data_IF_647714679578
#
_entry.id   IF_647714679578
#
_cell.length_a   1.000
_cell.length_b   1.000
_cell.length_c   1.000
_cell.angle_alpha   90.00
_cell.angle_beta   90.00
_cell.angle_gamma   90.00
#
_symmetry.space_group_name_H-M   'P 1'
#
loop_
_entity.id
_entity.type
_entity.pdbx_description
1 polymer ?
#
# COMPACT_ATOMS: atom_id res chain seq x y z
N UNK A 1 -4.28 -33.46 -25.94
CA UNK A 1 -2.81 -33.12 -25.85
C UNK A 1 -2.20 -32.19 -24.62
N UNK A 2 -1.82 -32.61 -23.72
CA UNK A 2 -1.95 -32.16 -21.96
C UNK A 2 -0.89 -31.35 -22.35
N UNK A 3 -0.39 -30.06 -22.19
CA UNK A 3 1.09 -29.43 -22.21
C UNK A 3 1.27 -28.87 -21.02
N UNK A 4 1.65 -29.81 -19.70
CA UNK A 4 2.19 -28.84 -18.98
C UNK A 4 2.66 -27.93 -19.14
N UNK A 5 2.41 -26.33 -18.58
CA UNK A 5 2.70 -25.96 -18.10
C UNK A 5 3.36 -25.63 -16.93
N UNK A 6 4.85 -25.75 -16.82
CA UNK A 6 5.78 -25.66 -15.38
C UNK A 6 5.95 -24.08 -15.51
N UNK A 7 4.96 -23.59 -14.41
CA UNK A 7 5.00 -22.36 -13.62
C UNK A 7 6.41 -21.89 -12.67
N UNK A 8 7.05 -21.55 -12.88
CA UNK A 8 8.86 -21.33 -12.58
C UNK A 8 8.58 -20.13 -11.64
N UNK A 9 8.86 -19.92 -10.24
CA UNK A 9 8.18 -18.35 -9.59
C UNK A 9 10.04 -18.14 -9.23
N UNK A 10 10.78 -16.64 -9.56
CA UNK A 10 11.64 -16.30 -8.85
C UNK A 10 11.38 -15.26 -8.47
N UNK A 11 11.48 -14.87 -7.15
CA UNK A 11 10.95 -13.66 -6.54
C UNK A 11 12.71 -12.38 -6.50
N UNK A 12 12.98 -11.79 -6.96
CA UNK A 12 13.60 -10.52 -7.35
C UNK A 12 13.56 -9.48 -6.26
N UNK A 13 14.12 -9.31 -5.14
CA UNK A 13 14.54 -8.00 -4.42
C UNK A 13 15.15 -7.12 -5.20
N UNK A 14 14.49 -6.15 -5.83
CA UNK A 14 15.15 -4.97 -6.34
C UNK A 14 15.79 -3.85 -5.43
N UNK A 15 16.61 -3.52 -4.62
CA UNK A 15 17.61 -2.17 -3.91
C UNK A 15 17.89 -0.95 -5.10
N UNK A 16 16.99 -0.70 -5.26
CA UNK A 16 17.12 0.67 -5.74
C UNK A 16 18.02 1.40 -5.30
N UNK A 17 19.30 1.72 -4.99
CA UNK A 17 19.87 2.91 -4.64
C UNK A 17 20.08 4.33 -5.13
N UNK A 18 19.83 5.22 -5.21
CA UNK A 18 20.10 6.11 -6.35
C UNK A 18 20.35 7.53 -4.94
N UNK A 19 21.59 8.33 -5.24
CA UNK A 19 22.70 9.51 -4.42
C UNK A 19 22.58 10.30 -5.57
N UNK A 20 22.73 11.78 -5.41
CA UNK A 20 23.45 13.08 -5.62
C UNK A 20 21.97 13.90 -5.95
N UNK A 21 22.29 15.28 -6.57
CA UNK A 21 22.93 16.20 -5.76
C UNK A 21 22.45 17.22 -5.78
N UNK A 22 23.16 18.42 -5.68
CA UNK A 22 23.03 19.80 -4.92
C UNK A 22 22.54 20.80 -6.31
N UNK A 23 21.26 21.77 -5.64
CA UNK A 23 21.94 23.53 -6.72
C UNK A 23 21.32 23.99 -7.07
N UNK A 24 20.28 25.07 -7.51
CA UNK A 24 20.09 26.63 -7.92
C UNK A 24 18.85 27.31 -7.85
N UNK A 25 18.56 28.32 -7.28
CA UNK A 25 17.46 28.84 -7.38
C UNK A 25 17.81 29.88 -8.36
N UNK A 26 16.14 30.33 -8.84
CA UNK A 26 16.18 31.68 -9.65
C UNK A 26 14.27 32.42 -10.10
N UNK A 27 14.20 32.85 -9.23
CA UNK A 27 12.53 33.36 -9.63
C UNK A 27 12.37 34.15 -11.34
N UNK A 28 11.24 33.44 -11.43
CA UNK A 28 10.23 34.81 -12.11
C UNK A 28 8.96 34.42 -12.26
N UNK A 29 7.97 35.01 -11.46
CA UNK A 29 6.45 35.51 -11.86
C UNK A 29 5.45 34.67 -12.51
N UNK A 30 4.82 34.30 -11.98
CA UNK A 30 3.13 33.32 -12.38
C UNK A 30 2.37 34.62 -12.88
N UNK A 31 1.77 34.22 -13.66
CA UNK A 31 0.56 34.96 -14.47
C UNK A 31 -0.99 33.91 -13.29
N UNK A 32 -1.71 34.76 -12.75
CA UNK A 32 -2.46 33.35 -12.18
C UNK A 32 -3.69 33.43 -12.65
N UNK A 33 -3.86 32.43 -13.31
CA UNK A 33 -5.27 31.65 -13.65
C UNK A 33 -6.18 31.31 -12.68
N UNK A 34 -7.08 31.80 -11.95
CA UNK A 34 -8.15 31.09 -10.60
C UNK A 34 -8.69 30.24 -11.19
N UNK A 35 -8.58 28.96 -11.51
CA UNK A 35 -9.60 27.54 -11.20
C UNK A 35 -9.74 27.49 -9.78
N UNK A 36 -10.48 27.49 -9.21
CA UNK A 36 -11.25 27.02 -7.75
C UNK A 36 -11.60 25.28 -7.92
N UNK A 37 -10.32 24.81 -8.42
CA UNK A 37 -10.62 23.06 -8.40
C UNK A 37 -10.79 23.70 -6.26
N UNK A 38 -11.65 22.40 -5.67
CA UNK A 38 -11.93 22.27 -4.79
C UNK A 38 -10.62 21.48 -4.16
N UNK A 39 -9.28 21.68 -3.56
CA UNK A 39 -8.37 21.08 -3.40
C UNK A 39 -7.91 19.87 -2.63
N UNK A 40 -8.31 18.92 -3.67
CA UNK A 40 -8.37 17.33 -3.99
C UNK A 40 -6.23 17.53 -4.05
N UNK A 41 -6.03 17.32 -2.53
CA UNK A 41 -4.60 17.02 -3.12
C UNK A 41 -4.12 15.37 -3.21
N UNK A 42 -5.10 14.72 -3.11
CA UNK A 42 -5.18 13.05 -3.80
C UNK A 42 -4.40 13.42 -4.74
N UNK A 43 -3.62 12.63 -4.81
CA UNK A 43 -2.62 11.81 -6.27
C UNK A 43 -3.03 10.41 -6.90
N UNK A 44 -3.65 10.21 -7.62
CA UNK A 44 -3.15 9.35 -8.18
C UNK A 44 -2.94 8.97 -9.54
N UNK A 45 -1.91 7.81 -9.11
CA UNK A 45 -0.88 7.58 -10.41
C UNK A 45 -1.99 6.25 -11.62
N UNK A 46 -2.37 6.70 -13.27
CA UNK A 46 -2.40 5.60 -13.87
C UNK A 46 -2.49 4.46 -13.69
N UNK A 47 -2.84 3.33 -13.03
CA UNK A 47 -2.70 2.14 -13.50
C UNK A 47 -2.30 1.75 -15.09
N UNK A 48 -1.21 0.82 -15.06
CA UNK A 48 -0.79 0.60 -16.57
C UNK A 48 -1.03 -0.99 -16.50
N UNK A 49 -2.05 -1.26 -17.58
CA UNK A 49 -2.34 -2.43 -17.75
C UNK A 49 -1.41 -3.61 -18.23
N UNK A 50 -0.84 -4.72 -18.09
CA UNK A 50 -0.53 -5.56 -18.50
C UNK A 50 -0.64 -5.58 -19.38
N UNK A 51 0.45 -6.08 -20.76
CA UNK A 51 0.51 -6.85 -21.46
C UNK A 51 0.00 -8.01 -21.79
N UNK A 52 -0.64 -8.90 -22.92
CA UNK A 52 -0.47 -10.06 -23.00
C UNK A 52 0.53 -10.16 -23.77
N UNK A 53 1.15 -11.69 -23.20
CA UNK A 53 2.59 -12.68 -24.01
C UNK A 53 2.35 -13.83 -24.19
N UNK A 54 2.86 -13.61 -25.19
CA UNK A 54 2.65 -15.52 -25.44
C UNK A 54 3.66 -16.39 -24.22
N UNK A 55 3.04 -17.14 -23.57
CA UNK A 55 3.82 -18.04 -22.80
C UNK A 55 4.99 -18.72 -23.18
N UNK A 56 5.10 -19.38 -24.60
CA UNK A 56 5.74 -19.97 -25.34
C UNK A 56 7.03 -19.32 -25.55
N UNK A 57 7.11 -17.95 -25.19
CA UNK A 57 8.44 -17.10 -25.43
C UNK A 57 8.72 -16.39 -24.28
N UNK A 58 7.88 -16.40 -23.56
CA UNK A 58 7.96 -15.64 -21.51
C UNK A 58 7.20 -16.38 -21.07
N UNK A 59 7.41 -17.59 -20.56
CA UNK A 59 7.25 -18.85 -19.73
C UNK A 59 7.01 -18.17 -18.18
N UNK A 60 7.92 -17.12 -17.88
CA UNK A 60 8.16 -16.41 -16.57
C UNK A 60 7.38 -15.14 -16.34
N UNK A 61 6.97 -15.35 -15.41
CA UNK A 61 5.72 -14.33 -14.49
C UNK A 61 6.62 -13.73 -13.67
N UNK A 62 6.51 -12.51 -13.08
CA UNK A 62 7.44 -11.76 -12.34
C UNK A 62 6.68 -10.57 -11.90
N UNK A 63 6.15 -10.67 -9.89
CA UNK A 63 4.49 -9.94 -10.11
C UNK A 63 4.91 -9.58 -8.54
N UNK A 64 5.34 -7.90 -8.07
CA UNK A 64 5.97 -7.75 -6.44
C UNK A 64 5.14 -8.46 -5.23
N UNK A 65 4.79 -8.81 -4.58
CA UNK A 65 4.85 -9.10 -3.44
C UNK A 65 4.20 -7.74 -2.53
N UNK A 66 4.65 -7.13 -2.33
CA UNK A 66 3.80 -5.61 -1.94
C UNK A 66 2.43 -5.85 -1.69
N UNK A 67 1.88 -5.36 -1.14
CA UNK A 67 0.15 -5.57 -0.73
C UNK A 67 -0.27 -4.00 0.08
N UNK A 68 -0.34 -3.42 -1.11
CA UNK A 68 -1.62 -1.99 -0.66
C UNK A 68 -3.03 -2.39 -0.73
N UNK A 69 -3.58 -1.55 0.55
CA UNK A 69 -4.93 -1.90 0.96
C UNK A 69 -5.84 -0.67 0.76
N UNK A 70 -4.85 0.46 0.23
CA UNK A 70 -5.71 2.41 0.48
C UNK A 70 -6.51 2.14 -0.85
N UNK A 71 -6.51 2.15 -1.87
CA UNK A 71 -7.82 2.11 -2.74
C UNK A 71 -8.95 1.75 -2.47
N UNK A 72 -8.94 0.07 -1.56
CA UNK A 72 -10.70 0.13 -1.54
C UNK A 72 -10.56 0.73 -0.06
N UNK A 73 -10.01 1.28 0.80
CA UNK A 73 -10.32 1.30 1.93
C UNK A 73 -11.19 3.28 1.24
N UNK A 74 -10.51 3.33 0.14
CA UNK A 74 -10.78 5.13 -0.32
C UNK A 74 -11.86 5.06 -0.81
N UNK A 75 -11.88 4.09 -1.78
CA UNK A 75 -12.99 3.49 -2.52
C UNK A 75 -14.30 3.32 -1.76
N UNK A 76 -14.34 2.66 -0.45
CA UNK A 76 -15.33 2.49 0.54
C UNK A 76 -15.57 4.21 1.02
N UNK A 77 -14.51 4.85 1.56
CA UNK A 77 -15.03 6.11 2.15
C UNK A 77 -16.01 7.08 0.91
N UNK A 78 -15.61 7.21 -0.27
CA UNK A 78 -16.40 7.58 -1.57
C UNK A 78 -17.53 6.91 -1.64
N UNK A 79 -17.94 5.70 -1.57
CA UNK A 79 -19.38 5.26 -1.51
C UNK A 79 -20.21 5.65 -0.41
N UNK A 80 -19.39 5.12 1.07
CA UNK A 80 -20.35 5.59 1.90
C UNK A 80 -20.55 7.37 2.28
N UNK A 81 -19.87 7.86 0.92
CA UNK A 81 -20.57 9.38 1.23
C UNK A 81 -21.21 9.35 0.05
N UNK A 82 -21.62 8.57 -0.66
CA UNK A 82 -22.63 8.70 -1.76
C UNK A 82 -22.31 9.43 -2.95
N UNK A 83 -20.87 9.10 -3.24
CA UNK A 83 -19.85 9.59 -4.20
C UNK A 83 -19.30 8.31 -4.80
N UNK A 84 -19.53 8.73 -6.34
CA UNK A 84 -18.22 7.58 -7.39
C UNK A 84 -16.89 8.09 -6.97
N UNK A 85 -16.21 6.96 -6.81
CA UNK A 85 -14.64 7.19 -6.75
C UNK A 85 -13.86 7.61 -8.24
N UNK A 86 -12.82 8.61 -7.83
CA UNK A 86 -12.15 9.01 -9.37
C UNK A 86 -11.97 7.43 -10.22
N UNK A 87 -12.10 7.17 -11.42
CA UNK A 87 -11.37 5.86 -11.50
C UNK A 87 -9.95 5.62 -11.66
N UNK A 88 -8.90 6.59 -11.10
CA UNK A 88 -7.26 5.76 -11.10
C UNK A 88 -7.60 5.82 -9.60
N UNK A 89 -8.72 6.00 -8.57
CA UNK A 89 -8.32 6.08 -6.94
C UNK A 89 -8.75 3.99 -6.86
N UNK A 90 -9.08 3.28 -8.04
CA UNK A 90 -9.86 2.23 -8.16
C UNK A 90 -8.23 1.32 -8.25
N UNK A 91 -7.86 0.54 -7.63
CA UNK A 91 -6.47 -0.42 -8.34
C UNK A 91 -7.02 -1.97 -7.98
N UNK A 92 -7.19 -2.97 -9.15
CA UNK A 92 -7.35 -3.52 -9.00
C UNK A 92 -7.14 -4.74 -8.14
N UNK A 93 -5.93 -4.64 -7.93
CA UNK A 93 -4.61 -5.73 -7.16
C UNK A 93 -4.86 -5.51 -5.70
N UNK A 94 -5.20 -4.38 -5.18
CA UNK A 94 -5.74 -3.92 -4.31
C UNK A 94 -6.79 -4.31 -3.24
N UNK A 95 -7.84 -4.39 -4.39
CA UNK A 95 -9.05 -4.89 -4.15
C UNK A 95 -9.31 -6.31 -4.03
N UNK A 96 -8.33 -7.01 -4.57
CA UNK A 96 -7.97 -8.17 -4.22
C UNK A 96 -7.41 -8.33 -3.18
N UNK A 97 -6.04 -7.83 -2.86
CA UNK A 97 -5.09 -8.21 -1.41
C UNK A 97 -6.11 -7.58 -0.26
N UNK A 98 -7.09 -6.80 -0.71
CA UNK A 98 -7.86 -5.96 1.25
C UNK A 98 -8.20 -7.12 1.88
N UNK A 99 -8.62 -8.30 1.31
CA UNK A 99 -9.72 -9.31 1.92
C UNK A 99 -8.74 -9.94 2.89
N UNK A 100 -8.59 -10.87 3.95
CA UNK A 100 -7.87 -11.69 4.59
C UNK A 100 -8.26 -12.76 4.29
N UNK A 101 -7.51 -14.04 3.26
CA UNK A 101 -7.68 -15.33 2.83
C UNK A 101 -7.26 -16.33 4.11
N UNK A 102 -7.96 -17.48 3.75
CA UNK A 102 -7.40 -18.95 5.01
C UNK A 102 -6.34 -19.08 4.08
N UNK A 103 -4.92 -18.67 4.07
CA UNK A 103 -4.72 -19.73 3.13
C UNK A 103 -3.37 -20.96 4.37
N UNK A 104 -2.71 -21.85 3.75
CA UNK A 104 -2.54 -22.82 4.20
C UNK A 104 -0.87 -22.12 5.31
N UNK A 105 -0.53 -22.03 6.31
CA UNK A 105 0.42 -21.70 6.96
C UNK A 105 2.11 -22.56 6.21
N UNK A 106 3.26 -21.54 6.09
CA UNK A 106 4.32 -22.77 5.37
C UNK A 106 4.83 -23.29 6.40
N UNK A 107 5.36 -24.65 5.82
CA UNK A 107 5.36 -26.29 6.61
C UNK A 107 7.31 -26.14 6.82
N UNK A 108 7.88 -26.32 7.56
CA UNK A 108 9.49 -26.48 7.91
C UNK A 108 10.12 -25.29 8.08
N UNK A 109 10.88 -25.38 6.88
CA UNK A 109 11.90 -24.20 6.82
C UNK A 109 11.46 -23.27 5.88
N UNK A 110 10.41 -23.69 4.86
CA UNK A 110 9.75 -22.77 4.43
C UNK A 110 9.68 -21.10 4.40
N UNK A 111 9.75 -20.05 3.62
CA UNK A 111 9.34 -18.90 4.44
C UNK A 111 7.62 -18.72 3.71
N UNK A 112 6.76 -19.52 3.24
CA UNK A 112 5.65 -18.84 2.32
C UNK A 112 5.60 -20.40 2.17
N UNK A 113 4.08 -19.80 2.00
CA UNK A 113 3.29 -21.31 1.25
C UNK A 113 2.69 -20.79 -0.24
N UNK A 114 2.12 -21.39 -0.93
CA UNK A 114 1.84 -21.26 -2.22
C UNK A 114 0.45 -21.95 -2.08
N UNK A 115 -0.83 -21.27 -2.61
CA UNK A 115 -2.22 -21.52 -2.80
C UNK A 115 -2.14 -21.13 -4.46
N UNK A 116 -3.16 -22.13 -5.28
CA UNK A 116 -3.13 -21.71 -6.97
C UNK A 116 -4.77 -22.03 -6.96
N UNK A 117 -5.23 -21.66 -7.63
CA UNK A 117 -6.35 -21.81 -8.32
C UNK A 117 -7.12 -20.89 -9.55
N UNK A 118 -7.57 -21.81 -10.47
CA UNK A 118 -7.79 -21.16 -11.93
C UNK A 118 -9.46 -21.30 -11.80
N UNK A 119 -9.82 -20.09 -12.40
CA UNK A 119 -11.47 -20.42 -12.89
C UNK A 119 -11.38 -20.22 -14.05
N UNK A 120 -12.67 -20.35 -14.56
CA UNK A 120 -13.39 -19.51 -15.58
C UNK A 120 -13.22 -17.75 -15.28
N UNK A 121 -13.35 -17.14 -16.50
CA UNK A 121 -13.47 -15.70 -16.64
C UNK A 121 -14.67 -15.21 -17.36
N UNK A 122 -15.10 -14.30 -16.02
CA UNK A 122 -16.42 -14.60 -16.54
C UNK A 122 -17.03 -13.65 -17.54
N UNK A 123 -15.79 -12.77 -17.66
CA UNK A 123 -16.38 -11.65 -19.00
C UNK A 123 -15.53 -12.07 -19.55
N UNK A 124 -15.09 -13.19 -19.82
CA UNK A 124 -14.37 -13.78 -21.55
C UNK A 124 -13.92 -15.13 -21.43
N UNK A 125 -14.74 -15.79 -22.05
CA UNK A 125 -14.67 -17.27 -21.59
C UNK A 125 -13.35 -17.95 -22.53
N UNK A 126 -12.82 -17.62 -23.27
CA UNK A 126 -11.48 -17.97 -23.97
C UNK A 126 -10.32 -17.87 -23.24
N UNK A 127 -10.23 -17.19 -21.81
CA UNK A 127 -9.97 -16.85 -21.11
C UNK A 127 -10.18 -17.71 -19.49
N UNK A 128 -8.85 -17.77 -18.86
CA UNK A 128 -8.44 -18.84 -17.79
C UNK A 128 -8.43 -17.49 -16.49
N UNK A 129 -8.89 -17.30 -15.64
CA UNK A 129 -8.39 -16.58 -14.12
C UNK A 129 -7.70 -17.70 -13.16
N UNK A 130 -6.07 -17.07 -13.12
CA UNK A 130 -5.52 -17.72 -12.35
C UNK A 130 -5.06 -17.17 -10.90
N UNK A 131 -5.54 -17.55 -9.57
CA UNK A 131 -5.38 -16.57 -8.94
C UNK A 131 -4.26 -17.82 -7.74
N UNK A 132 -3.25 -16.93 -7.11
CA UNK A 132 -2.21 -17.04 -6.89
C UNK A 132 -2.37 -16.69 -5.24
N UNK A 133 -2.31 -16.82 -4.63
CA UNK A 133 -2.12 -16.59 -3.02
C UNK A 133 -0.57 -17.57 -2.29
N UNK A 134 -0.42 -15.98 -1.51
CA UNK A 134 1.21 -16.46 -0.87
C UNK A 134 0.62 -16.03 0.81
N UNK A 135 0.91 -16.94 1.54
CA UNK A 135 1.12 -16.77 2.82
C UNK A 135 2.46 -17.06 3.93
N UNK A 136 3.01 -15.81 3.92
CA UNK A 136 4.05 -15.90 5.05
C UNK A 136 3.89 -16.40 6.55
N UNK A 137 4.99 -16.64 7.24
CA UNK A 137 4.62 -17.16 8.25
C UNK A 137 4.04 -16.33 9.51
N UNK A 138 2.84 -16.55 9.94
CA UNK A 138 2.16 -15.87 11.19
C UNK A 138 2.91 -15.94 12.25
N UNK A 139 2.97 -14.96 12.83
CA UNK A 139 4.21 -14.63 14.10
C UNK A 139 2.67 -14.15 15.21
N UNK A 140 2.63 -14.92 16.10
CA UNK A 140 1.76 -14.89 17.11
C UNK A 140 2.68 -13.03 17.35
N UNK A 141 1.37 -12.27 18.32
CA UNK A 141 1.48 -11.20 18.61
C UNK A 141 2.90 -11.00 19.97
N UNK A 142 2.77 -11.72 20.80
CA UNK A 142 3.44 -12.15 22.10
C UNK A 142 4.75 -11.78 21.40
N UNK A 143 5.26 -12.81 20.56
CA UNK A 143 6.67 -13.37 19.86
C UNK A 143 7.26 -11.61 19.34
N UNK A 144 6.68 -10.98 19.01
CA UNK A 144 7.19 -9.60 18.82
C UNK A 144 8.58 -8.93 19.31
N UNK A 145 9.57 -8.32 18.60
CA UNK A 145 10.44 -7.54 19.10
C UNK A 145 9.45 -6.52 19.75
N UNK A 146 10.00 -6.13 20.86
CA UNK A 146 9.64 -4.69 21.33
C UNK A 146 9.75 -3.73 19.85
N UNK A 147 9.28 -2.65 19.69
CA UNK A 147 9.12 -1.40 19.06
C UNK A 147 9.57 -0.30 19.28
N UNK A 148 10.17 0.57 18.46
CA UNK A 148 10.37 1.78 18.82
C UNK A 148 10.04 2.55 17.39
N UNK A 149 8.71 3.39 17.70
CA UNK A 149 7.98 4.11 16.81
C UNK A 149 8.13 4.94 16.81
N UNK A 150 8.51 5.86 15.83
CA UNK A 150 8.68 7.65 15.58
C UNK A 150 7.50 8.26 14.61
N UNK A 151 7.03 8.60 14.81
CA UNK A 151 5.69 9.52 13.94
C UNK A 151 6.29 10.78 13.65
N UNK A 152 6.35 11.25 12.85
CA UNK A 152 6.49 12.45 11.85
C UNK A 152 5.20 13.22 11.17
N UNK A 153 4.16 14.07 12.28
CA UNK A 153 3.20 14.16 12.11
C UNK A 153 2.97 15.75 11.57
N UNK A 154 2.19 15.80 10.16
CA UNK A 154 1.96 17.21 9.81
C UNK A 154 1.06 17.92 10.28
N UNK A 155 1.07 19.24 11.34
CA UNK A 155 -0.31 20.06 11.71
C UNK A 155 -0.38 21.42 10.97
N UNK A 156 -0.14 21.00 9.80
CA UNK A 156 -0.58 22.07 8.62
C UNK A 156 -1.75 22.80 8.56
N UNK A 157 -2.36 23.94 8.25
CA UNK A 157 -3.44 24.32 8.14
C UNK A 157 -4.69 22.93 7.36
N UNK A 158 -3.95 22.55 6.21
CA UNK A 158 -4.51 21.90 5.20
C UNK A 158 -4.37 20.75 5.93
N UNK A 159 -3.77 20.32 7.48
CA UNK A 159 -4.97 19.13 7.72
C UNK A 159 -5.55 19.41 8.84
N UNK A 160 -5.82 20.19 8.67
CA UNK A 160 -7.73 20.54 9.92
C UNK A 160 -8.97 19.55 8.76
N UNK A 161 -9.05 19.38 8.40
CA UNK A 161 -10.06 18.72 7.63
C UNK A 161 -9.97 17.18 8.37
N UNK A 162 -11.78 16.91 8.45
CA UNK A 162 -12.11 15.95 9.27
C UNK A 162 -11.45 14.29 8.91
N UNK A 163 -10.99 14.80 7.63
CA UNK A 163 -10.04 13.16 7.10
C UNK A 163 -8.77 13.14 7.22
N UNK A 164 -8.33 14.47 7.88
CA UNK A 164 -6.78 14.52 7.85
C UNK A 164 -6.01 14.15 8.98
N UNK A 165 -5.90 15.37 9.77
CA UNK A 165 -5.24 15.06 10.85
C UNK A 165 -5.87 14.87 12.54
N UNK A 166 -7.36 14.94 12.19
CA UNK A 166 -8.47 13.93 13.34
C UNK A 166 -8.28 12.63 13.53
N UNK A 167 -8.47 12.14 11.88
CA UNK A 167 -8.07 10.76 11.59
C UNK A 167 -6.76 10.27 12.09
N UNK A 168 -5.91 10.88 11.57
CA UNK A 168 -4.56 10.30 12.16
C UNK A 168 -4.36 10.47 14.08
N UNK A 169 -5.34 11.11 14.61
CA UNK A 169 -5.26 10.84 15.70
C UNK A 169 -6.18 9.80 16.55
N UNK A 170 -7.25 9.48 15.76
CA UNK A 170 -8.04 8.33 16.19
C UNK A 170 -7.02 7.27 15.26
N UNK A 171 -6.67 7.19 14.82
CA UNK A 171 -5.48 5.79 14.33
C UNK A 171 -4.61 5.89 15.68
N UNK A 172 -3.79 6.97 15.91
CA UNK A 172 -2.42 6.97 17.00
C UNK A 172 -3.35 6.39 18.12
N UNK A 173 -4.57 6.57 18.47
CA UNK A 173 -5.31 6.23 19.96
C UNK A 173 -5.57 4.78 19.15
N UNK A 174 -6.02 4.21 18.15
CA UNK A 174 -6.07 2.72 17.72
C UNK A 174 -4.56 2.18 18.39
N UNK A 175 -3.57 2.31 17.70
CA UNK A 175 -2.32 1.95 17.82
C UNK A 175 -1.78 2.06 19.23
N UNK A 176 -2.03 2.78 20.35
CA UNK A 176 -1.93 2.64 21.15
C UNK A 176 -2.59 1.88 22.16
N UNK A 177 -3.56 1.21 21.73
CA UNK A 177 -4.31 -0.28 22.60
C UNK A 177 -3.49 -1.47 22.18
N UNK A 178 -2.67 -1.75 20.70
CA UNK A 178 -1.97 -2.34 20.45
C UNK A 178 -0.42 -2.66 21.22
N UNK A 179 -0.10 -1.91 21.88
CA UNK A 179 1.20 -1.30 22.67
C UNK A 179 1.58 -2.55 23.98
N UNK A 180 2.54 -2.58 24.21
CA UNK A 180 2.80 -3.04 25.56
C UNK A 180 4.01 -2.08 26.25
N UNK A 181 4.00 -2.52 27.17
CA UNK A 181 5.13 -1.69 28.32
C UNK A 181 6.71 -2.07 27.77
N UNK A 182 7.32 -2.74 26.84
CA UNK A 182 8.13 -2.92 26.18
C UNK A 182 8.39 -1.87 24.52
N UNK A 183 7.84 -1.10 24.05
CA UNK A 183 7.26 -0.34 23.28
C UNK A 183 7.53 1.32 23.33
N UNK A 184 8.44 1.49 22.27
CA UNK A 184 8.55 2.88 22.28
C UNK A 184 7.82 4.29 21.72
N UNK A 185 7.23 5.00 21.63
CA UNK A 185 6.71 6.18 20.94
C UNK A 185 7.21 7.77 21.25
N UNK A 186 7.85 8.12 19.61
CA UNK A 186 7.78 9.52 20.09
C UNK A 186 7.24 10.00 18.71
N UNK A 187 6.79 11.45 18.74
CA UNK A 187 5.56 11.89 17.78
C UNK A 187 6.80 13.47 18.02
N UNK A 188 6.79 13.77 16.92
CA UNK A 188 7.37 14.48 15.87
C UNK A 188 6.47 15.33 15.08
N UNK A 189 6.40 17.09 15.60
CA UNK A 189 5.08 17.65 14.76
C UNK A 189 6.15 18.59 13.53
N UNK A 190 5.64 18.91 12.36
CA UNK A 190 5.89 19.99 11.77
C UNK A 190 5.06 20.89 10.45
N UNK A 191 4.70 22.39 10.81
CA UNK A 191 3.86 22.78 10.52
C UNK A 191 4.58 24.59 10.53
N UNK A 192 5.26 24.65 10.07
CA UNK A 192 6.30 25.90 9.30
C UNK A 192 7.92 26.18 10.22
N UNK A 193 7.49 25.05 11.17
CA UNK A 193 8.54 25.28 12.37
C UNK A 193 8.35 23.64 12.60
N UNK A 194 9.24 22.91 12.89
CA UNK A 194 9.60 21.66 13.30
C UNK A 194 9.60 21.49 14.88
N UNK A 195 8.88 20.97 15.84
CA UNK A 195 9.11 20.73 17.14
C UNK A 195 8.65 19.31 17.82
N UNK A 196 9.26 18.93 18.41
CA UNK A 196 9.18 17.77 19.58
C UNK A 196 7.81 17.78 20.06
N UNK A 197 6.42 16.91 19.95
CA UNK A 197 5.25 17.12 20.78
C UNK A 197 5.27 15.86 21.90
N UNK A 198 6.15 15.09 21.58
CA UNK A 198 6.44 13.61 22.02
C UNK A 198 7.43 13.17 22.25
N UNK A 199 8.33 13.12 23.26
CA UNK A 199 9.34 12.22 23.77
C UNK A 199 9.11 11.02 23.72
N UNK A 200 10.21 10.31 23.28
CA UNK A 200 10.06 8.86 23.49
C UNK A 200 9.89 8.80 24.98
N UNK A 201 8.54 7.39 25.05
CA UNK A 201 8.26 6.74 25.92
C UNK A 201 8.81 5.95 26.36
N UNK A 202 8.94 5.52 27.97
CA UNK A 202 10.24 4.92 28.68
C UNK A 202 8.74 3.45 28.94
#
# INVERSE_FOLDING_TARGET
MSTNATVSMTASMNANMRSAGNAGAQDSIAVFKNEAESSNTERYDQPDDNSFHEAARAPLSTFSVDVDTASYSNTRRFLNSGQLPPKDAVRVEEFINYFLYDYPQPVGSAPFSVATEVSECPWNTKHRLVHIGLQGRSIQSENLPPANLVFLVDVSGSMQEPDRLPLVKSALRMLTQGLTARDRIAIVVYAGSSGLVLPPTS
#
